data_IF_081177824027
#
_entry.id   IF_081177824027
#
_cell.length_a   1.000
_cell.length_b   1.000
_cell.length_c   1.000
_cell.angle_alpha   90.00
_cell.angle_beta   90.00
_cell.angle_gamma   90.00
#
_symmetry.space_group_name_H-M   'P 1'
#
loop_
_entity.id
_entity.type
_entity.pdbx_description
1 polymer ?
#
# COMPACT_ATOMS: atom_id res chain seq x y z
N UNK A 1 -23.06 -17.17 -22.88
CA UNK A 1 -23.55 -15.57 -21.71
C UNK A 1 -23.08 -16.16 -20.03
N UNK A 2 -23.45 -17.45 -20.13
CA UNK A 2 -23.27 -18.20 -18.89
C UNK A 2 -22.00 -17.80 -18.13
N UNK A 3 -20.93 -18.51 -18.96
CA UNK A 3 -19.61 -18.48 -19.03
C UNK A 3 -18.88 -17.14 -18.25
N UNK A 4 -19.76 -16.02 -19.15
CA UNK A 4 -18.97 -14.79 -18.92
C UNK A 4 -19.47 -13.94 -17.50
N UNK A 5 -20.49 -14.80 -17.33
CA UNK A 5 -20.97 -13.87 -15.77
C UNK A 5 -20.40 -14.76 -14.79
N UNK A 6 -20.52 -16.30 -14.89
CA UNK A 6 -19.16 -16.52 -14.48
C UNK A 6 -17.95 -16.05 -13.84
N UNK A 7 -17.23 -15.92 -14.86
CA UNK A 7 -16.26 -14.71 -14.70
C UNK A 7 -15.92 -13.58 -13.90
N UNK A 8 -17.50 -12.63 -14.59
CA UNK A 8 -17.87 -11.25 -13.83
C UNK A 8 -17.63 -11.78 -12.26
N UNK A 9 -18.24 -12.95 -12.34
CA UNK A 9 -18.99 -13.25 -10.40
C UNK A 9 -17.34 -13.33 -9.83
N UNK A 10 -16.50 -14.54 -10.51
CA UNK A 10 -14.89 -14.56 -9.92
C UNK A 10 -14.49 -13.40 -9.76
N UNK A 11 -13.98 -12.42 -9.98
CA UNK A 11 -13.47 -11.22 -10.37
C UNK A 11 -14.01 -10.44 -9.44
N UNK A 12 -15.49 -10.56 -9.22
CA UNK A 12 -15.99 -9.37 -8.47
C UNK A 12 -16.14 -9.63 -6.59
N UNK A 13 -15.52 -11.27 -6.63
CA UNK A 13 -15.38 -11.99 -5.66
C UNK A 13 -14.00 -11.37 -4.79
N UNK A 14 -13.29 -12.00 -5.66
CA UNK A 14 -11.76 -11.23 -5.83
C UNK A 14 -11.27 -9.81 -5.50
N UNK A 15 -12.56 -9.02 -6.06
CA UNK A 15 -12.06 -7.58 -5.78
C UNK A 15 -12.43 -7.13 -4.52
N UNK A 16 -13.89 -8.08 -3.50
CA UNK A 16 -14.09 -8.12 -2.89
C UNK A 16 -13.35 -8.30 -1.71
N UNK A 17 -12.47 -9.47 -1.68
CA UNK A 17 -11.78 -10.07 -0.95
C UNK A 17 -10.60 -9.44 -0.84
N UNK A 18 -10.20 -8.51 -1.77
CA UNK A 18 -8.62 -7.80 -1.98
C UNK A 18 -9.12 -6.37 -1.27
N UNK A 19 -10.64 -5.93 -1.31
CA UNK A 19 -10.90 -4.50 -0.37
C UNK A 19 -10.81 -4.54 0.86
N UNK A 20 -11.15 -6.44 1.09
CA UNK A 20 -11.42 -6.14 2.95
C UNK A 20 -9.93 -6.60 3.16
N UNK A 21 -9.04 -6.95 2.47
CA UNK A 21 -7.71 -7.11 2.74
C UNK A 21 -6.80 -5.70 2.59
N UNK A 22 -7.82 -4.93 2.01
CA UNK A 22 -6.88 -3.41 2.32
C UNK A 22 -7.52 -2.46 3.21
N UNK A 23 -8.36 -2.83 3.55
CA UNK A 23 -9.35 -2.22 4.89
C UNK A 23 -8.30 -2.82 6.41
N UNK A 24 -8.05 -4.35 6.28
CA UNK A 24 -7.37 -4.89 7.65
C UNK A 24 -5.95 -4.44 7.79
N UNK A 25 -5.47 -4.23 6.04
CA UNK A 25 -3.81 -3.42 6.25
C UNK A 25 -3.76 -2.15 6.93
N UNK A 26 -4.91 -1.06 6.27
CA UNK A 26 -4.69 0.04 6.90
C UNK A 26 -5.05 0.36 8.09
N UNK A 27 -5.98 -0.35 8.91
CA UNK A 27 -6.22 -0.51 10.30
C UNK A 27 -4.82 -0.69 11.05
N UNK A 28 -4.16 -2.21 10.30
CA UNK A 28 -2.71 -2.17 11.04
C UNK A 28 -1.71 -0.79 10.90
N UNK A 29 -1.99 -0.76 9.61
CA UNK A 29 -1.24 0.70 9.27
C UNK A 29 -0.81 1.79 10.40
N UNK A 30 -2.52 2.27 10.87
CA UNK A 30 -2.90 3.49 11.75
C UNK A 30 -2.67 2.83 13.06
N UNK A 31 -2.68 1.90 13.51
CA UNK A 31 -2.37 1.16 15.19
C UNK A 31 -0.72 1.30 14.87
N UNK A 32 0.27 0.72 13.90
CA UNK A 32 1.63 1.25 13.72
C UNK A 32 2.01 2.09 14.05
N UNK A 33 1.33 3.48 13.17
CA UNK A 33 1.37 4.75 13.20
C UNK A 33 1.63 5.28 14.09
N UNK A 34 0.17 5.19 15.23
CA UNK A 34 0.06 5.64 16.81
C UNK A 34 1.34 5.29 17.55
N UNK A 35 1.79 4.38 17.69
CA UNK A 35 2.58 3.59 18.27
C UNK A 35 3.95 3.93 18.18
N UNK A 36 4.17 4.45 17.04
CA UNK A 36 5.50 5.05 16.50
C UNK A 36 5.47 6.47 17.04
N UNK A 37 4.87 7.17 17.09
CA UNK A 37 4.59 8.36 17.51
C UNK A 37 4.63 8.40 18.74
N UNK A 38 3.72 7.51 19.78
CA UNK A 38 3.95 7.29 21.00
C UNK A 38 4.67 7.33 21.24
N UNK A 39 5.92 6.07 20.81
CA UNK A 39 7.17 5.40 21.01
C UNK A 39 8.16 6.93 21.02
N UNK A 40 8.32 7.82 20.42
CA UNK A 40 8.91 8.76 19.94
C UNK A 40 8.39 9.95 20.92
N UNK A 41 7.08 10.16 21.74
CA UNK A 41 6.74 10.91 22.39
C UNK A 41 7.03 10.55 23.64
N UNK A 42 6.66 9.64 24.04
CA UNK A 42 7.94 9.01 25.59
C UNK A 42 9.45 8.59 25.55
N UNK A 43 9.92 9.02 24.83
CA UNK A 43 11.58 8.99 23.98
C UNK A 43 11.68 10.35 24.37
N UNK A 44 10.84 11.53 24.03
CA UNK A 44 10.98 12.78 23.83
C UNK A 44 11.01 13.45 25.84
N UNK A 45 9.69 12.30 26.52
CA UNK A 45 10.02 12.80 27.73
C UNK A 45 11.46 12.17 28.55
N UNK A 46 11.45 11.04 28.32
CA UNK A 46 12.41 10.14 29.21
C UNK A 46 13.78 11.19 28.77
N UNK A 47 14.24 11.73 27.47
CA UNK A 47 15.87 12.12 27.16
C UNK A 47 15.67 13.74 27.47
N UNK A 48 14.49 14.26 27.30
CA UNK A 48 14.40 15.54 27.20
C UNK A 48 14.18 16.11 25.63
N UNK A 49 13.54 17.38 25.42
CA UNK A 49 13.12 18.04 23.94
C UNK A 49 14.84 18.17 23.19
N UNK A 50 15.68 18.78 24.16
CA UNK A 50 16.97 18.82 23.07
C UNK A 50 18.16 17.94 22.48
N UNK A 51 17.62 16.51 23.23
CA UNK A 51 18.52 15.20 23.04
C UNK A 51 17.73 14.83 22.16
N UNK A 52 16.32 14.93 21.84
CA UNK A 52 15.74 14.37 20.52
C UNK A 52 15.65 15.32 19.42
N UNK A 53 16.16 15.93 19.16
CA UNK A 53 15.77 17.18 18.26
C UNK A 53 16.80 17.14 17.12
N UNK A 54 16.48 18.40 15.65
CA UNK A 54 17.67 18.30 14.91
C UNK A 54 18.88 18.77 15.41
N UNK A 55 19.15 19.27 16.40
CA UNK A 55 20.45 19.91 17.02
C UNK A 55 21.50 18.39 16.82
N UNK A 56 20.49 17.34 17.13
CA UNK A 56 22.16 16.48 17.61
C UNK A 56 21.97 15.24 16.44
N UNK A 57 22.02 16.13 14.57
CA UNK A 57 22.56 15.51 13.22
C UNK A 57 23.87 15.67 13.46
N UNK A 58 24.06 14.94 12.84
CA UNK A 58 25.99 14.92 12.78
C UNK A 58 25.80 15.46 11.44
N UNK A 59 26.95 16.49 11.35
CA UNK A 59 26.85 17.28 10.53
C UNK A 59 28.25 16.68 9.40
N UNK A 60 28.94 15.52 9.86
CA UNK A 60 29.99 14.45 9.28
C UNK A 60 29.12 13.58 8.41
N UNK A 61 28.21 13.06 9.00
CA UNK A 61 27.24 11.93 8.11
C UNK A 61 25.95 12.36 7.56
N UNK A 62 25.76 12.83 6.37
CA UNK A 62 24.40 13.19 5.64
C UNK A 62 23.48 11.59 6.18
N UNK A 63 22.28 12.79 6.06
CA UNK A 63 20.94 12.00 6.36
C UNK A 63 20.93 11.48 4.94
N UNK A 64 20.96 9.81 4.82
CA UNK A 64 20.30 8.90 3.94
C UNK A 64 19.15 8.22 3.99
N UNK A 65 18.55 7.88 3.08
CA UNK A 65 17.29 7.43 3.31
C UNK A 65 17.99 5.60 2.91
N UNK A 66 16.83 5.06 3.66
CA UNK A 66 17.72 3.61 4.47
C UNK A 66 16.85 2.63 3.09
N UNK A 67 15.37 3.42 2.80
CA UNK A 67 14.92 2.64 1.86
C UNK A 67 14.29 4.02 0.85
N UNK A 68 14.53 3.37 -0.80
CA UNK A 68 14.16 3.63 -1.58
C UNK A 68 13.41 2.93 -2.51
N UNK A 69 12.26 3.15 -3.03
CA UNK A 69 11.14 2.75 -3.39
C UNK A 69 10.82 3.27 -5.32
N UNK A 70 10.92 2.45 -5.85
CA UNK A 70 11.22 2.66 -7.45
C UNK A 70 9.71 1.81 -7.95
N UNK A 71 8.86 2.43 -8.58
CA UNK A 71 7.68 2.88 -9.33
C UNK A 71 7.80 1.89 -10.93
N UNK A 72 7.49 0.63 -11.07
CA UNK A 72 7.68 0.81 -12.31
C UNK A 72 6.40 1.04 -13.00
N UNK A 73 5.57 1.25 -14.33
CA UNK A 73 4.03 1.43 -14.38
C UNK A 73 3.76 0.25 -15.64
N UNK A 74 4.29 -0.10 -15.88
CA UNK A 74 4.71 -1.83 -16.51
C UNK A 74 5.44 -2.69 -16.43
N UNK A 75 4.87 -3.79 -16.00
CA UNK A 75 3.81 -4.19 -14.76
C UNK A 75 4.06 -3.43 -13.22
N UNK A 76 3.07 -2.71 -12.85
CA UNK A 76 3.04 -1.98 -11.47
C UNK A 76 3.92 -2.93 -10.39
N UNK A 77 5.50 -3.19 -10.60
CA UNK A 77 6.12 -3.25 -9.38
C UNK A 77 6.66 -2.48 -8.60
N UNK A 78 6.21 -2.46 -7.10
CA UNK A 78 7.02 -1.62 -5.81
C UNK A 78 7.53 -2.45 -5.05
N UNK A 79 9.23 -1.97 -5.87
CA UNK A 79 10.73 -2.93 -5.36
C UNK A 79 11.33 -2.06 -4.02
N UNK A 80 11.29 -2.65 -3.24
CA UNK A 80 11.95 -1.96 -1.88
C UNK A 80 13.09 -2.10 -1.91
N UNK A 81 14.27 -0.74 -2.41
CA UNK A 81 15.74 -1.14 -2.17
C UNK A 81 15.83 -0.71 -1.18
N UNK A 82 16.88 -1.59 -0.37
CA UNK A 82 17.50 -1.30 0.97
C UNK A 82 18.72 -1.29 0.73
N UNK A 83 19.41 -0.18 1.06
CA UNK A 83 20.94 0.33 0.73
C UNK A 83 21.69 -0.09 2.00
N UNK A 84 22.11 -1.24 1.91
CA UNK A 84 22.68 -1.73 3.59
C UNK A 84 24.26 -0.76 3.73
N UNK A 85 24.48 -0.74 2.32
CA UNK A 85 26.25 0.25 2.40
C UNK A 85 26.27 1.15 3.08
N UNK A 86 25.14 1.96 3.38
CA UNK A 86 25.57 3.14 3.78
C UNK A 86 24.51 3.26 4.63
N UNK A 87 24.11 2.65 5.37
CA UNK A 87 23.36 2.48 6.73
C UNK A 87 23.75 2.91 7.86
N UNK A 88 24.36 4.27 7.73
CA UNK A 88 24.87 4.64 9.12
C UNK A 88 24.08 4.56 10.10
N UNK A 89 24.08 3.97 11.39
CA UNK A 89 23.76 4.09 12.43
C UNK A 89 22.48 5.41 13.07
N UNK A 90 21.73 5.77 12.47
CA UNK A 90 20.99 6.90 12.78
C UNK A 90 20.96 7.15 14.37
N UNK A 91 20.85 6.26 14.90
CA UNK A 91 20.06 6.12 16.41
C UNK A 91 21.30 6.64 16.76
N UNK A 92 22.71 6.98 16.78
CA UNK A 92 24.16 7.51 17.27
C UNK A 92 24.11 8.41 17.16
N UNK A 93 23.53 9.50 16.63
CA UNK A 93 23.78 10.60 16.76
C UNK A 93 22.51 10.98 17.76
N UNK A 94 21.69 10.33 18.56
CA UNK A 94 20.85 10.41 20.17
C UNK A 94 21.55 10.14 21.12
N UNK A 95 23.29 9.38 21.04
CA UNK A 95 23.83 9.18 22.40
C UNK A 95 24.22 8.03 22.11
N UNK A 96 24.83 7.51 22.85
CA UNK A 96 25.83 6.09 23.07
C UNK A 96 24.72 5.24 23.47
N UNK A 97 23.70 5.46 24.21
CA UNK A 97 22.23 4.91 25.41
C UNK A 97 21.32 5.06 24.42
N UNK A 98 20.75 4.76 23.49
CA UNK A 98 19.76 5.05 23.24
C UNK A 98 18.63 4.60 23.97
N UNK A 99 17.44 5.07 24.41
CA UNK A 99 16.82 4.15 25.19
C UNK A 99 16.03 3.64 24.09
N UNK A 100 15.47 2.11 24.99
CA UNK A 100 15.12 1.34 23.92
C UNK A 100 13.69 1.63 23.23
N UNK A 101 12.80 2.78 24.10
CA UNK A 101 11.27 2.94 23.07
C UNK A 101 11.65 3.97 22.32
N UNK A 102 13.07 4.57 21.78
CA UNK A 102 13.19 5.49 20.64
C UNK A 102 13.60 4.47 19.54
N UNK A 103 14.19 3.23 19.83
CA UNK A 103 14.44 2.32 18.75
C UNK A 103 13.18 1.85 18.44
N UNK A 104 12.23 1.41 19.51
CA UNK A 104 10.92 0.74 19.25
C UNK A 104 10.22 1.69 18.55
N UNK A 105 10.18 3.31 18.35
CA UNK A 105 9.87 3.78 17.42
C UNK A 105 10.21 3.92 16.63
N UNK A 106 11.58 3.87 15.92
CA UNK A 106 12.29 3.75 14.35
C UNK A 106 11.59 2.57 13.98
N UNK A 107 11.68 0.99 14.77
CA UNK A 107 11.21 -0.01 14.07
C UNK A 107 9.90 -0.09 13.66
N UNK A 108 8.62 0.97 14.59
CA UNK A 108 7.08 1.04 14.32
C UNK A 108 6.94 1.75 12.48
N UNK A 109 7.89 2.69 12.98
CA UNK A 109 7.84 3.22 11.40
C UNK A 109 8.90 2.58 10.09
N UNK A 110 10.12 2.18 10.82
CA UNK A 110 10.21 0.63 9.39
C UNK A 110 9.01 0.19 8.77
N UNK A 111 8.40 -0.31 9.97
CA UNK A 111 7.28 -1.08 9.74
C UNK A 111 6.14 -1.04 8.74
N UNK A 112 5.66 0.66 9.29
CA UNK A 112 4.75 1.46 8.69
C UNK A 112 5.27 1.95 7.04
N UNK A 113 6.17 1.70 6.67
CA UNK A 113 6.77 1.68 5.36
C UNK A 113 6.64 0.45 4.34
N UNK A 114 6.40 -0.54 5.22
CA UNK A 114 6.37 -1.31 4.27
C UNK A 114 4.65 -2.13 4.61
N UNK A 115 4.01 -1.82 5.30
CA UNK A 115 2.35 -1.65 5.19
C UNK A 115 1.98 -0.63 4.35
N UNK A 116 2.58 0.31 3.73
CA UNK A 116 2.07 1.23 3.42
C UNK A 116 2.31 0.72 1.98
N UNK A 117 3.96 -0.14 1.53
CA UNK A 117 3.99 -0.64 0.40
C UNK A 117 2.53 -1.62 0.21
N UNK A 118 2.44 -2.24 1.34
CA UNK A 118 1.35 -3.53 0.98
C UNK A 118 0.44 -2.75 0.56
N UNK A 119 -0.23 -1.61 1.26
CA UNK A 119 -1.37 -1.52 0.85
C UNK A 119 -1.40 -0.49 -0.78
N UNK A 120 -0.57 0.22 -0.94
CA UNK A 120 -0.42 0.81 -2.57
C UNK A 120 -0.41 -0.28 -3.53
N UNK A 121 0.46 -1.52 -3.72
CA UNK A 121 0.26 -2.78 -4.15
C UNK A 121 -1.27 -3.10 -4.07
N UNK A 122 -1.88 -3.37 -3.25
CA UNK A 122 -3.64 -3.66 -2.86
C UNK A 122 -4.48 -2.60 -3.48
N UNK A 123 -3.84 -1.63 -3.44
CA UNK A 123 -5.09 0.03 -4.39
C UNK A 123 -4.72 -0.27 -5.49
N UNK A 124 -3.61 -0.76 -6.15
CA UNK A 124 -3.25 -1.23 -7.38
C UNK A 124 -3.85 -1.92 -8.20
N UNK A 125 -3.93 -3.43 -7.25
CA UNK A 125 -4.76 -4.31 -7.84
C UNK A 125 -6.10 -4.07 -7.85
N UNK A 126 -6.83 -3.90 -7.10
CA UNK A 126 -8.35 -3.59 -6.61
C UNK A 126 -8.47 -2.52 -8.03
N UNK A 127 -7.50 -1.48 -8.39
CA UNK A 127 -7.90 -0.30 -9.48
C UNK A 127 -8.37 -1.53 -11.14
N UNK A 128 -6.94 -2.19 -11.29
CA UNK A 128 -6.78 -3.03 -12.40
C UNK A 128 -8.04 -4.66 -12.28
N UNK A 129 -8.23 -4.71 -11.38
CA UNK A 129 -9.70 -5.99 -10.85
C UNK A 129 -10.81 -5.00 -11.66
N UNK A 130 -11.16 -3.90 -11.05
CA UNK A 130 -12.20 -3.15 -11.40
C UNK A 130 -12.15 -2.81 -12.82
N UNK A 131 -11.01 -2.52 -13.36
CA UNK A 131 -10.81 -2.46 -14.49
C UNK A 131 -11.36 -3.27 -15.78
N UNK A 132 -10.69 -4.75 -15.29
CA UNK A 132 -11.04 -5.59 -15.58
C UNK A 132 -12.92 -6.32 -15.46
N UNK A 133 -13.47 -6.14 -14.47
CA UNK A 133 -14.75 -5.91 -14.27
C UNK A 133 -16.15 -5.15 -15.10
N UNK A 134 -15.18 -3.71 -15.68
CA UNK A 134 -15.88 -2.58 -16.04
C UNK A 134 -15.82 -3.36 -18.30
N UNK A 135 -14.49 -4.09 -18.64
CA UNK A 135 -14.60 -4.41 -19.31
C UNK A 135 -15.40 -5.22 -20.01
N UNK A 136 -15.73 -6.36 -19.42
CA UNK A 136 -16.39 -7.63 -18.89
C UNK A 136 -17.72 -7.14 -19.26
N UNK A 137 -17.89 -6.13 -18.30
CA UNK A 137 -19.66 -5.95 -17.97
C UNK A 137 -20.18 -4.71 -19.32
N UNK A 138 -19.28 -4.27 -20.22
CA UNK A 138 -19.52 -3.69 -21.64
C UNK A 138 -19.43 -4.56 -22.40
N UNK A 139 -18.57 -5.72 -22.61
CA UNK A 139 -18.86 -7.04 -23.44
C UNK A 139 -20.39 -7.64 -23.05
N UNK A 140 -20.37 -7.70 -22.13
CA UNK A 140 -21.93 -8.53 -21.47
C UNK A 140 -22.88 -7.70 -22.70
N UNK A 141 -23.23 -6.45 -22.04
CA UNK A 141 -23.92 -5.71 -22.43
C UNK A 141 -24.13 -5.47 -24.13
N UNK A 142 -23.00 -5.48 -24.66
CA UNK A 142 -22.89 -5.43 -26.33
C UNK A 142 -23.81 -6.71 -26.58
N UNK A 143 -23.29 -8.22 -26.00
CA UNK A 143 -23.85 -8.79 -26.28
C UNK A 143 -25.80 -8.97 -26.37
N UNK A 144 -25.91 -8.72 -25.36
CA UNK A 144 -27.57 -8.07 -24.96
C UNK A 144 -28.29 -7.23 -25.74
N UNK A 145 -27.52 -6.44 -26.80
CA UNK A 145 -28.10 -5.44 -27.47
C UNK A 145 -28.28 -6.02 -28.94
N UNK A 146 -27.27 -7.20 -29.42
CA UNK A 146 -26.93 -8.02 -30.59
C UNK A 146 -28.36 -8.70 -30.94
N UNK A 147 -28.47 -9.55 -29.29
CA UNK A 147 -29.38 -10.48 -29.29
C UNK A 147 -31.11 -9.77 -29.41
N UNK A 148 -31.27 -9.17 -29.02
CA UNK A 148 -32.04 -8.03 -29.30
C UNK A 148 -32.94 -7.57 -30.08
N UNK A 149 -31.69 -7.47 -31.04
CA UNK A 149 -31.97 -6.44 -32.79
C UNK A 149 -32.09 -7.94 -33.22
N UNK A 150 -31.69 -9.26 -33.13
CA UNK A 150 -31.85 -10.72 -34.28
C UNK A 150 -33.34 -11.02 -33.85
N UNK A 151 -34.18 -10.62 -32.71
CA UNK A 151 -35.10 -11.07 -32.01
C UNK A 151 -36.35 -10.18 -32.48
N UNK A 152 -35.87 -8.51 -32.91
CA UNK A 152 -36.93 -7.66 -33.34
C UNK A 152 -36.81 -8.23 -34.98
N UNK A 153 -35.62 -8.12 -36.08
CA UNK A 153 -35.86 -8.62 -37.10
C UNK A 153 -36.73 -9.98 -37.51
N UNK A 154 -37.10 -11.00 -36.75
CA UNK A 154 -37.25 -12.12 -36.93
C UNK A 154 -38.75 -12.08 -36.50
N UNK A 155 -39.56 -10.86 -35.78
CA UNK A 155 -40.48 -10.69 -35.83
C UNK A 155 -41.43 -9.55 -37.19
N UNK A 156 -40.63 -9.46 -37.72
CA UNK A 156 -40.96 -9.00 -38.89
C UNK A 156 -41.60 -9.73 -40.53
N UNK A 157 -41.14 -10.74 -40.11
CA UNK A 157 -41.52 -11.23 -41.13
C UNK A 157 -42.57 -12.52 -41.20
N UNK A 158 -43.35 -12.52 -40.42
CA UNK A 158 -44.69 -13.20 -39.98
C UNK A 158 -46.17 -11.72 -40.57
#
# INVERSE_FOLDING_TARGET
>A
MDSLCEQIDKLTINYLEEFGQLISCKQILEDTIRQGYFNISHARVIMGVNNLSYLQYSEKDPMLASTKISISSSPFQIEKQTDKEHCNDTLKWFGLLTPNILKQGQKSFQQTIDLALDACRRQENILYLKSQIEQLLKEKKSYLTKENLIDNNNKTDE
#
